data_IF_383402594595
#
_entry.id   IF_383402594595
#
_cell.length_a   1.000
_cell.length_b   1.000
_cell.length_c   1.000
_cell.angle_alpha   90.00
_cell.angle_beta   90.00
_cell.angle_gamma   90.00
#
_symmetry.space_group_name_H-M   'P 1'
#
loop_
_entity.id
_entity.type
_entity.pdbx_description
1 polymer ?
#
# COMPACT_ATOMS: atom_id res chain seq x y z
N UNK A 1 -22.52 -31.62 -43.13
CA UNK A 1 -22.11 -30.32 -43.09
C UNK A 1 -22.07 -29.93 -42.05
N UNK A 2 -21.71 -29.65 -40.73
CA UNK A 2 -21.90 -29.81 -39.41
C UNK A 2 -22.46 -28.32 -39.10
N UNK A 3 -23.63 -27.79 -38.67
CA UNK A 3 -24.14 -26.57 -38.19
C UNK A 3 -24.14 -26.30 -37.02
N UNK A 4 -23.08 -26.18 -36.28
CA UNK A 4 -22.67 -25.68 -35.25
C UNK A 4 -22.22 -24.38 -35.33
N UNK A 5 -22.98 -23.05 -34.34
CA UNK A 5 -22.40 -21.94 -34.30
C UNK A 5 -21.05 -21.57 -34.01
N UNK A 6 -19.95 -21.62 -33.98
CA UNK A 6 -18.88 -21.21 -33.29
C UNK A 6 -18.85 -20.25 -32.75
N UNK A 7 -19.04 -20.52 -31.62
CA UNK A 7 -19.12 -19.30 -30.10
C UNK A 7 -17.96 -18.50 -30.60
N UNK A 8 -18.63 -17.68 -30.66
CA UNK A 8 -17.23 -16.44 -30.82
C UNK A 8 -16.99 -15.54 -29.54
N UNK A 9 -15.93 -16.62 -28.85
CA UNK A 9 -15.22 -16.07 -27.54
C UNK A 9 -15.09 -14.59 -27.93
N UNK A 10 -15.52 -13.53 -27.86
CA UNK A 10 -15.04 -12.54 -27.70
C UNK A 10 -14.36 -11.88 -26.96
N UNK A 11 -12.97 -11.74 -26.77
CA UNK A 11 -12.24 -11.38 -25.90
C UNK A 11 -12.83 -10.32 -24.73
N UNK A 12 -12.92 -10.44 -23.75
CA UNK A 12 -14.01 -9.62 -22.36
C UNK A 12 -12.99 -8.59 -22.52
N UNK A 13 -11.72 -8.28 -22.94
CA UNK A 13 -11.13 -7.06 -22.63
C UNK A 13 -10.95 -5.88 -23.91
N UNK A 14 -11.95 -6.66 -25.04
CA UNK A 14 -12.53 -5.81 -26.12
C UNK A 14 -13.84 -4.47 -25.32
N UNK A 15 -14.50 -4.46 -24.25
CA UNK A 15 -15.11 -3.66 -23.69
C UNK A 15 -14.41 -3.24 -22.55
N UNK A 16 -13.55 -3.96 -21.86
CA UNK A 16 -12.91 -3.57 -20.63
C UNK A 16 -12.05 -2.26 -20.53
N UNK A 17 -11.92 -0.84 -20.08
CA UNK A 17 -11.14 -0.07 -19.72
C UNK A 17 -11.06 0.11 -18.73
N UNK A 18 -9.47 -0.38 -18.24
CA UNK A 18 -9.07 -0.06 -17.26
C UNK A 18 -8.22 0.86 -17.07
N UNK A 19 -8.13 1.31 -15.67
CA UNK A 19 -7.62 2.84 -14.96
C UNK A 19 -5.81 2.93 -15.52
N UNK A 20 -5.63 4.06 -15.66
CA UNK A 20 -4.19 4.34 -16.06
C UNK A 20 -3.12 3.45 -15.07
N UNK A 21 -1.98 3.31 -15.68
CA UNK A 21 -1.05 2.01 -15.26
C UNK A 21 -1.90 0.37 -15.29
N UNK A 22 -2.96 0.53 -15.55
CA UNK A 22 -2.99 -1.21 -15.29
C UNK A 22 -3.69 -1.95 -16.89
N UNK A 23 -3.30 -2.91 -16.84
CA UNK A 23 -3.59 -3.61 -18.40
C UNK A 23 -4.42 -4.54 -17.88
N UNK A 24 -5.88 -4.54 -19.21
CA UNK A 24 -6.79 -6.22 -19.39
C UNK A 24 -6.36 -7.25 -19.11
N UNK A 25 -6.15 -7.93 -18.55
CA UNK A 25 -6.04 -9.53 -19.17
C UNK A 25 -7.20 -10.53 -18.51
N UNK A 26 -7.32 -11.51 -19.81
CA UNK A 26 -8.14 -12.45 -19.48
C UNK A 26 -7.76 -13.84 -18.57
N UNK A 27 -8.54 -13.64 -17.21
CA UNK A 27 -8.04 -14.42 -16.38
C UNK A 27 -9.56 -15.41 -15.88
N UNK A 28 -9.47 -16.44 -16.23
CA UNK A 28 -10.51 -17.82 -15.94
C UNK A 28 -12.01 -17.09 -16.92
N UNK A 29 -11.66 -16.45 -17.93
CA UNK A 29 -12.68 -16.45 -19.16
C UNK A 29 -13.55 -15.02 -19.03
N UNK A 30 -12.77 -13.95 -17.38
CA UNK A 30 -13.65 -12.92 -17.29
C UNK A 30 -12.27 -11.78 -17.61
N UNK A 31 -12.96 -10.24 -18.10
CA UNK A 31 -11.51 -9.65 -18.17
C UNK A 31 -11.35 -9.37 -16.38
N UNK A 32 -9.46 -8.77 -16.25
CA UNK A 32 -9.39 -8.25 -14.91
C UNK A 32 -8.63 -7.29 -15.31
N UNK A 33 -8.18 -6.13 -14.87
CA UNK A 33 -7.87 -4.76 -14.61
C UNK A 33 -6.47 -5.20 -13.93
N UNK A 34 -5.27 -5.73 -14.32
CA UNK A 34 -4.36 -5.94 -13.50
C UNK A 34 -3.10 -4.90 -13.63
N UNK A 35 -2.61 -4.35 -12.21
CA UNK A 35 -1.16 -3.27 -12.36
C UNK A 35 0.12 -3.64 -13.24
N UNK A 36 0.58 -2.40 -13.83
CA UNK A 36 1.53 -2.71 -15.24
C UNK A 36 2.95 -3.12 -14.22
N UNK A 37 2.91 -2.61 -13.48
CA UNK A 37 3.92 -2.47 -12.42
C UNK A 37 3.79 -2.29 -10.43
N UNK A 38 4.68 -1.98 -10.29
CA UNK A 38 4.85 -1.92 -8.83
C UNK A 38 5.71 -0.55 -8.30
N UNK A 39 5.39 0.34 -7.25
CA UNK A 39 6.67 0.94 -6.96
C UNK A 39 7.11 1.34 -5.44
N UNK A 40 8.03 1.09 -4.83
CA UNK A 40 8.27 1.44 -3.47
C UNK A 40 8.47 2.62 -3.12
N UNK A 41 8.30 3.10 -2.01
CA UNK A 41 8.61 4.21 -1.29
C UNK A 41 9.11 3.24 0.07
N UNK A 42 10.26 3.81 0.63
CA UNK A 42 11.02 3.70 1.67
C UNK A 42 11.40 4.21 2.38
N UNK A 43 11.68 4.05 4.28
CA UNK A 43 11.44 5.40 4.77
C UNK A 43 12.62 4.34 6.06
N UNK A 44 13.60 4.70 6.02
CA UNK A 44 14.55 4.29 7.23
C UNK A 44 15.17 5.09 8.24
N UNK A 45 16.03 4.94 9.33
CA UNK A 45 17.12 5.34 9.99
C UNK A 45 16.63 6.60 10.56
N UNK A 46 17.89 7.75 10.22
CA UNK A 46 17.90 9.22 10.30
C UNK A 46 17.23 9.61 9.00
N UNK A 47 16.48 10.33 8.55
CA UNK A 47 15.32 10.26 7.93
C UNK A 47 15.33 9.75 6.27
N UNK A 48 15.92 8.77 5.68
CA UNK A 48 16.24 8.83 4.59
C UNK A 48 15.04 8.10 4.06
N UNK A 49 14.84 8.77 3.12
CA UNK A 49 13.37 8.71 2.70
C UNK A 49 13.54 8.64 0.94
N UNK A 50 12.90 7.69 0.36
CA UNK A 50 13.22 7.00 -0.99
C UNK A 50 11.74 7.11 -1.68
N UNK A 51 11.16 8.05 -2.59
CA UNK A 51 10.52 8.48 -3.08
C UNK A 51 10.25 7.06 -4.00
N UNK A 52 8.30 7.02 -4.58
CA UNK A 52 8.59 5.53 -5.65
C UNK A 52 8.96 6.31 -6.61
N UNK A 53 9.79 7.24 -7.33
CA UNK A 53 9.89 7.87 -8.42
C UNK A 53 11.85 7.28 -8.22
N UNK A 54 12.11 7.27 -7.28
CA UNK A 54 13.36 6.78 -6.78
C UNK A 54 14.65 7.46 -6.08
N UNK A 55 13.56 9.12 -5.92
CA UNK A 55 14.11 10.49 -5.07
C UNK A 55 14.68 9.66 -3.88
N UNK A 56 16.03 10.14 -3.19
CA UNK A 56 16.29 10.47 -2.37
C UNK A 56 16.69 11.47 -1.40
N UNK A 57 15.94 11.69 0.05
CA UNK A 57 16.04 13.08 0.73
C UNK A 57 16.25 12.57 1.95
N UNK A 58 17.19 13.39 2.92
CA UNK A 58 17.16 13.27 4.37
C UNK A 58 16.04 14.59 5.15
N UNK A 59 15.35 14.01 5.56
CA UNK A 59 14.52 14.55 6.61
C UNK A 59 14.52 14.98 8.57
N UNK A 60 15.54 15.80 8.82
CA UNK A 60 15.79 15.62 10.56
C UNK A 60 14.38 16.49 10.83
N UNK A 61 13.08 16.25 10.61
CA UNK A 61 11.89 16.53 11.22
C UNK A 61 11.70 16.09 12.49
N UNK A 62 11.19 16.18 13.50
CA UNK A 62 10.68 15.32 14.80
C UNK A 62 9.12 14.92 15.64
N UNK A 63 8.55 15.58 13.81
CA UNK A 63 6.67 15.24 13.99
C UNK A 63 5.85 13.88 13.53
N UNK A 64 4.74 13.97 13.34
CA UNK A 64 4.09 13.19 12.40
C UNK A 64 4.20 13.53 11.09
N UNK A 65 4.38 12.38 9.71
CA UNK A 65 4.41 13.67 8.65
C UNK A 65 3.61 12.15 7.74
N UNK A 66 2.89 12.70 7.35
CA UNK A 66 2.04 11.77 5.93
C UNK A 66 3.22 11.04 4.91
N UNK A 67 3.54 10.07 4.59
CA UNK A 67 4.94 9.50 3.66
C UNK A 67 3.58 9.44 2.85
N UNK A 68 2.79 8.16 2.66
CA UNK A 68 2.12 7.92 1.25
C UNK A 68 0.33 8.12 1.91
N UNK A 69 -0.66 8.31 0.83
CA UNK A 69 -1.62 8.39 0.95
C UNK A 69 -2.52 8.32 -0.25
N UNK A 70 -3.64 7.54 0.02
CA UNK A 70 -4.39 8.13 -1.54
C UNK A 70 -4.65 9.31 -2.22
N UNK A 71 -4.46 9.86 -3.13
CA UNK A 71 -5.12 11.04 -3.77
C UNK A 71 -6.12 10.79 -4.78
N UNK A 72 -7.23 11.51 -4.86
CA UNK A 72 -8.13 11.52 -6.20
C UNK A 72 -9.55 10.87 -5.28
N UNK A 73 -10.40 10.73 -6.35
CA UNK A 73 -12.12 10.44 -5.99
C UNK A 73 -12.06 8.98 -6.67
N UNK A 74 -11.30 8.48 -6.87
CA UNK A 74 -11.21 6.61 -7.21
C UNK A 74 -11.50 5.73 -6.62
N UNK A 75 -12.93 5.32 -6.07
CA UNK A 75 -13.91 4.46 -5.35
C UNK A 75 -12.93 3.04 -5.25
N UNK A 76 -12.84 2.81 -6.77
CA UNK A 76 -12.41 1.44 -6.83
C UNK A 76 -11.54 0.70 -5.31
N UNK A 77 -10.49 1.14 -5.64
CA UNK A 77 -9.34 0.88 -4.60
C UNK A 77 -9.80 1.21 -2.98
N UNK A 78 -9.17 0.98 -1.80
CA UNK A 78 -9.24 1.05 -0.89
C UNK A 78 -8.42 1.83 -0.43
N UNK A 79 -9.02 3.44 -0.01
CA UNK A 79 -8.45 4.40 0.61
C UNK A 79 -7.36 4.31 1.54
N UNK A 80 -5.76 4.87 1.56
CA UNK A 80 -4.86 4.22 2.70
C UNK A 80 -4.32 5.62 2.91
N UNK A 81 -3.96 5.85 4.23
CA UNK A 81 -2.54 6.78 4.85
C UNK A 81 -2.05 6.17 5.67
N UNK A 82 -0.35 6.33 5.13
CA UNK A 82 0.43 6.26 6.03
C UNK A 82 1.10 7.12 6.98
N UNK A 83 1.21 6.98 8.12
CA UNK A 83 1.97 8.51 8.62
C UNK A 83 3.11 7.35 9.49
N UNK A 84 4.42 8.52 9.81
CA UNK A 84 5.47 8.14 10.23
C UNK A 84 6.00 9.16 11.19
N UNK A 85 6.44 9.28 12.65
CA UNK A 85 6.44 9.71 13.87
C UNK A 85 8.09 9.97 13.50
N UNK A 86 8.34 10.33 13.49
CA UNK A 86 10.03 10.78 13.81
C UNK A 86 10.02 11.71 15.12
N UNK A 87 11.08 10.69 15.83
CA UNK A 87 11.93 10.63 17.13
C UNK A 87 13.61 11.15 17.62
N UNK A 88 13.55 12.43 17.97
CA UNK A 88 15.68 12.21 18.64
C UNK A 88 15.25 11.23 19.82
N UNK A 89 16.83 10.40 19.75
CA UNK A 89 16.97 9.43 20.72
C UNK A 89 18.34 9.86 21.53
N UNK A 90 17.80 11.10 22.73
CA UNK A 90 18.80 11.42 23.27
C UNK A 90 19.36 12.71 22.47
N UNK A 91 20.16 13.05 21.15
CA UNK A 91 20.54 13.91 20.49
C UNK A 91 19.78 14.39 19.33
N UNK A 92 19.69 16.08 19.56
CA UNK A 92 18.99 17.05 18.72
C UNK A 92 19.57 17.08 17.55
N UNK A 93 20.65 16.28 17.32
CA UNK A 93 20.90 16.75 15.15
C UNK A 93 20.53 15.73 14.92
N UNK A 94 19.62 14.27 15.08
CA UNK A 94 18.97 13.85 14.09
C UNK A 94 17.97 13.03 14.62
N UNK A 95 17.10 12.57 13.90
CA UNK A 95 15.54 12.07 14.07
C UNK A 95 15.69 10.71 13.96
N UNK A 96 14.64 10.09 14.43
CA UNK A 96 14.28 8.73 13.80
C UNK A 96 13.47 7.88 13.87
N UNK A 97 12.51 7.21 12.72
CA UNK A 97 11.17 6.55 12.52
C UNK A 97 10.86 6.09 14.02
N UNK A 98 9.87 6.46 15.03
CA UNK A 98 9.88 5.66 16.25
C UNK A 98 8.39 4.91 15.87
N UNK A 99 7.56 5.66 15.49
CA UNK A 99 6.04 4.74 14.89
C UNK A 99 5.45 5.18 13.58
N UNK A 100 4.82 3.80 13.15
CA UNK A 100 3.98 3.84 12.14
C UNK A 100 2.39 3.73 12.43
N UNK A 101 1.84 4.36 11.56
CA UNK A 101 0.18 4.32 11.69
C UNK A 101 0.01 4.45 9.95
N UNK A 102 -0.88 3.43 10.13
CA UNK A 102 -1.32 2.18 9.02
C UNK A 102 -2.76 3.02 8.86
N UNK A 103 -3.90 3.46 8.25
CA UNK A 103 -5.30 3.34 7.84
C UNK A 103 -5.85 3.18 6.79
N UNK A 104 -6.38 2.07 6.93
CA UNK A 104 -6.89 1.34 5.27
C UNK A 104 -8.04 0.25 5.90
N UNK A 105 -8.77 0.21 5.87
CA UNK A 105 -10.10 -0.92 5.60
C UNK A 105 -10.84 -0.43 6.59
N UNK A 106 -11.00 0.77 7.35
CA UNK A 106 -11.39 1.10 8.79
C UNK A 106 -10.49 0.60 10.02
N UNK A 107 -9.26 -0.09 9.82
CA UNK A 107 -8.07 -0.21 10.53
C UNK A 107 -7.31 0.73 10.83
N UNK A 108 -6.81 0.84 12.10
CA UNK A 108 -5.41 1.90 12.01
C UNK A 108 -4.69 0.52 13.04
N UNK A 109 -3.24 0.55 12.04
CA UNK A 109 -2.47 -0.28 12.17
C UNK A 109 -1.54 0.29 12.88
N UNK A 110 -1.15 0.57 13.98
CA UNK A 110 0.21 1.22 14.52
C UNK A 110 1.42 0.20 14.75
N UNK A 111 2.64 0.25 14.03
CA UNK A 111 3.68 -0.15 14.40
C UNK A 111 4.85 0.38 15.34
N UNK A 112 5.54 0.26 16.56
CA UNK A 112 5.99 0.72 17.54
C UNK A 112 7.65 0.35 17.14
N UNK A 113 8.76 1.39 17.34
CA UNK A 113 9.99 0.91 17.38
C UNK A 113 10.36 -0.68 18.14
N UNK A 114 9.64 0.05 19.50
CA UNK A 114 10.13 -0.79 20.88
C UNK A 114 9.32 -1.63 20.63
N UNK A 115 8.32 -2.57 20.19
CA UNK A 115 7.43 -3.29 19.95
C UNK A 115 7.77 -4.56 19.19
N UNK A 116 8.74 -5.51 19.71
CA UNK A 116 9.49 -6.06 18.61
C UNK A 116 8.47 -7.44 18.02
N UNK A 117 8.14 -7.92 16.93
CA UNK A 117 7.34 -9.07 16.69
C UNK A 117 5.62 -8.98 16.93
N UNK A 118 5.46 -7.17 17.30
CA UNK A 118 3.94 -7.07 17.69
C UNK A 118 3.76 -6.03 16.36
N UNK A 119 2.16 -5.77 16.02
CA UNK A 119 1.43 -4.82 16.09
C UNK A 119 0.49 -4.53 16.68
N UNK A 120 0.21 -3.16 16.87
CA UNK A 120 -1.12 -2.58 17.44
C UNK A 120 -2.25 -2.46 16.58
N UNK A 121 -3.65 -3.21 16.18
CA UNK A 121 -4.73 -3.06 15.56
C UNK A 121 -6.18 -2.13 16.33
N UNK A 122 -6.38 -1.08 16.00
CA UNK A 122 -7.47 -0.48 16.49
C UNK A 122 -6.56 -0.43 18.04
N UNK A 123 -5.67 -0.04 18.51
CA UNK A 123 -4.47 -0.31 19.46
C UNK A 123 -4.80 -1.80 20.89
N UNK A 124 -5.26 -2.68 20.19
CA UNK A 124 -5.40 -3.73 20.73
C UNK A 124 -3.98 -4.72 20.06
N UNK A 125 -2.99 -4.42 20.89
CA UNK A 125 -1.76 -5.54 20.64
C UNK A 125 -2.09 -7.27 20.07
N UNK A 126 -1.17 -7.12 18.64
CA UNK A 126 -1.48 -8.16 18.13
C UNK A 126 0.31 -9.09 17.57
N UNK A 127 0.29 -10.27 17.56
CA UNK A 127 1.69 -10.97 17.21
C UNK A 127 1.87 -10.73 15.26
N UNK A 128 2.76 -10.76 15.72
CA UNK A 128 3.18 -10.67 13.81
C UNK A 128 3.68 -12.55 13.89
N UNK A 129 3.14 -13.30 12.81
CA UNK A 129 2.07 -12.63 11.31
C UNK A 129 0.87 -13.23 11.50
N UNK A 130 0.48 -11.57 10.75
CA UNK A 130 -0.86 -11.38 10.93
C UNK A 130 -1.70 -10.92 9.71
N UNK A 131 -3.16 -11.92 9.65
CA UNK A 131 -3.57 -11.28 8.48
C UNK A 131 -4.98 -11.15 9.24
N UNK A 132 -5.14 -9.82 7.75
CA UNK A 132 -6.29 -9.33 8.51
C UNK A 132 -7.32 -8.92 7.13
N UNK A 133 -8.23 -8.88 7.12
CA UNK A 133 -9.21 -8.51 5.94
C UNK A 133 -9.26 -9.52 4.55
N UNK A 134 -9.50 -10.66 5.45
CA UNK A 134 -9.12 -12.09 4.46
C UNK A 134 -8.54 -12.26 3.75
N UNK A 135 -7.26 -11.70 3.81
CA UNK A 135 -5.46 -11.67 3.75
C UNK A 135 -5.21 -11.55 2.64
N UNK A 136 -6.31 -9.58 2.68
CA UNK A 136 -5.97 -8.78 2.34
C UNK A 136 -4.55 -7.46 2.23
N UNK A 137 -4.81 -8.11 3.71
CA UNK A 137 -3.61 -7.35 4.71
C UNK A 137 -2.82 -7.99 5.58
N UNK A 138 -1.62 -8.07 5.75
CA UNK A 138 -0.68 -9.38 5.98
C UNK A 138 0.50 -8.80 6.56
#
# INVERSE_FOLDING_TARGET
HSLYPKRIVSDPCIYTKCVAKEKCRVVNGKAECQPIGGAVCWASGDPHYSTFDGQKYDFQGTCKYTIAKTCGTETSLPSFKVEAKNANRGSTKVSYVDLVNIYVYDLNITVLRREHSLVRVNDLKSNLPLLLHDGKLK
#
